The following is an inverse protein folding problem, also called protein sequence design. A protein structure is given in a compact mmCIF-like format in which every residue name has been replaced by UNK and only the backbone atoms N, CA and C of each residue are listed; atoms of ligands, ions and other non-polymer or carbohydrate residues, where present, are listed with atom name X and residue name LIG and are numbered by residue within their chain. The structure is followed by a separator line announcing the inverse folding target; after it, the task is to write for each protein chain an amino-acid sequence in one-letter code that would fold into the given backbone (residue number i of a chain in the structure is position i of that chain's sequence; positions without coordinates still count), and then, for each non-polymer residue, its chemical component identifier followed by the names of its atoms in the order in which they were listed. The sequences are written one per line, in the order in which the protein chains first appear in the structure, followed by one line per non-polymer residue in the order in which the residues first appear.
data_IF_304952210714
#
_entry.id   IF_304952210714
#
_cell.length_a   1.000
_cell.length_b   1.000
_cell.length_c   1.000
_cell.angle_alpha   90.00
_cell.angle_beta   90.00
_cell.angle_gamma   90.00
#
_symmetry.space_group_name_H-M   'P 1'
#
loop_
_entity.id
_entity.type
_entity.pdbx_description
1 polymer ?
#
# COMPACT_ATOMS: atom_id res chain seq x y z
N UNK A 1 -1.78 28.92 -25.29
CA UNK A 1 -2.88 27.67 -25.30
C UNK A 1 -2.34 26.87 -23.99
N UNK A 2 -3.12 26.51 -23.19
CA UNK A 2 -3.37 25.84 -22.03
C UNK A 2 -3.02 23.82 -22.71
N UNK A 3 -1.77 23.46 -21.72
CA UNK A 3 -1.61 21.80 -22.07
C UNK A 3 -2.82 21.33 -21.36
N UNK A 4 -3.86 20.70 -21.49
CA UNK A 4 -5.29 19.63 -21.23
C UNK A 4 -4.39 18.50 -20.70
N UNK A 5 -3.29 18.67 -19.58
CA UNK A 5 -3.36 17.18 -19.10
C UNK A 5 -3.90 15.98 -19.02
N UNK A 6 -3.49 15.23 -19.48
CA UNK A 6 -4.59 14.10 -19.81
C UNK A 6 -4.26 13.32 -18.21
N UNK A 7 -4.82 13.54 -17.93
CA UNK A 7 -4.94 12.47 -15.84
C UNK A 7 -5.34 11.03 -16.71
N UNK A 8 -4.17 10.47 -17.15
CA UNK A 8 -4.44 9.17 -17.49
C UNK A 8 -4.14 7.97 -16.18
N UNK A 9 -4.76 8.09 -15.08
CA UNK A 9 -5.16 6.50 -14.40
C UNK A 9 -5.55 5.60 -15.14
N UNK A 10 -5.42 4.81 -15.16
CA UNK A 10 -6.11 3.43 -16.04
C UNK A 10 -6.95 2.48 -14.80
N UNK A 11 -6.75 2.62 -13.69
CA UNK A 11 -7.61 2.65 -12.83
C UNK A 11 -9.09 3.18 -12.10
N UNK A 12 -8.58 4.15 -12.55
CA UNK A 12 -9.67 5.87 -12.15
C UNK A 12 -10.81 5.64 -13.13
N UNK A 13 -12.12 5.50 -12.25
CA UNK A 13 -13.38 5.40 -12.85
C UNK A 13 -13.80 6.83 -13.02
N UNK A 14 -13.54 7.73 -11.99
CA UNK A 14 -14.36 8.80 -12.03
C UNK A 14 -13.30 10.14 -12.08
N UNK A 15 -13.81 11.19 -12.41
CA UNK A 15 -13.07 12.97 -12.98
C UNK A 15 -13.07 13.35 -11.46
N UNK A 16 -12.68 12.97 -10.34
CA UNK A 16 -12.09 13.93 -8.82
C UNK A 16 -12.12 15.41 -8.94
N UNK A 17 -12.87 16.13 -10.13
CA UNK A 17 -12.66 17.42 -10.33
C UNK A 17 -13.64 18.44 -9.25
N UNK A 18 -12.85 18.95 -8.44
CA UNK A 18 -13.76 20.13 -7.69
C UNK A 18 -14.50 19.42 -6.04
N UNK A 19 -14.27 18.17 -5.42
CA UNK A 19 -14.86 18.02 -4.30
C UNK A 19 -14.37 17.10 -3.55
N UNK A 20 -12.83 17.07 -4.00
CA UNK A 20 -12.00 16.29 -3.13
C UNK A 20 -12.00 15.71 -1.82
N UNK A 21 -12.59 17.15 -0.91
CA UNK A 21 -12.84 16.76 0.95
C UNK A 21 -13.88 16.45 0.84
N UNK A 22 -15.08 16.42 0.37
CA UNK A 22 -16.12 16.04 0.63
C UNK A 22 -16.33 14.41 0.33
N UNK A 23 -15.90 14.14 -1.01
CA UNK A 23 -15.28 12.84 -1.46
C UNK A 23 -14.69 11.69 -0.45
N UNK A 24 -13.60 12.60 0.51
CA UNK A 24 -12.90 12.44 0.69
C UNK A 24 -13.62 11.19 2.59
N UNK A 25 -13.99 12.59 2.80
CA UNK A 25 -14.82 12.02 4.17
C UNK A 25 -16.03 11.55 3.91
N UNK A 26 -16.99 11.27 2.72
CA UNK A 26 -17.75 10.62 2.41
C UNK A 26 -17.69 8.56 2.46
N UNK A 27 -16.54 8.77 1.68
CA UNK A 27 -15.66 7.45 1.94
C UNK A 27 -15.47 6.59 3.31
N UNK A 28 -14.38 7.85 4.09
CA UNK A 28 -13.77 7.56 5.44
C UNK A 28 -15.25 6.67 6.09
N UNK A 29 -16.69 8.17 6.15
CA UNK A 29 -17.95 7.31 6.60
C UNK A 29 -18.81 6.54 6.42
N UNK A 30 -18.23 6.09 4.99
CA UNK A 30 -18.74 4.37 4.59
C UNK A 30 -18.04 3.40 4.83
N UNK A 31 -16.29 3.61 5.14
CA UNK A 31 -15.81 2.30 5.56
C UNK A 31 -15.93 2.05 6.70
N UNK A 32 -15.82 3.21 7.62
CA UNK A 32 -16.12 2.67 9.04
C UNK A 32 -17.61 2.23 9.36
N UNK A 33 -18.59 2.71 8.67
CA UNK A 33 -20.05 2.00 9.17
C UNK A 33 -19.81 0.56 8.12
N UNK A 34 -19.11 0.40 7.15
CA UNK A 34 -18.86 -0.73 6.73
C UNK A 34 -18.17 -2.01 7.98
N UNK A 35 -17.06 -1.17 8.26
CA UNK A 35 -16.70 -2.06 9.06
C UNK A 35 -17.20 -2.49 10.51
N UNK A 36 -18.37 -1.87 10.69
CA UNK A 36 -19.30 -2.07 11.81
C UNK A 36 -20.28 -2.49 11.45
N UNK A 37 -20.46 -2.84 9.88
CA UNK A 37 -21.13 -4.19 9.75
C UNK A 37 -23.28 -2.91 9.44
N UNK A 38 -22.87 -1.76 10.00
CA UNK A 38 -24.25 -0.85 9.41
C UNK A 38 -24.82 -0.18 7.91
N UNK A 39 -26.08 -0.92 8.45
CA UNK A 39 -26.38 0.05 6.77
C UNK A 39 -26.91 1.85 6.56
N UNK A 40 -26.74 1.60 5.57
CA UNK A 40 -27.31 3.61 5.76
C UNK A 40 -28.46 3.95 6.67
N UNK A 41 -29.26 2.94 6.67
CA UNK A 41 -30.60 3.21 7.61
C UNK A 41 -29.97 3.36 9.10
N UNK A 42 -29.61 2.06 9.33
CA UNK A 42 -28.75 2.26 10.59
C UNK A 42 -28.01 3.27 11.17
N UNK A 43 -27.49 3.82 10.18
CA UNK A 43 -26.27 4.94 10.89
C UNK A 43 -27.21 6.10 10.97
N UNK A 44 -28.42 6.45 9.89
CA UNK A 44 -28.96 7.21 9.34
C UNK A 44 -29.81 7.14 10.95
N UNK A 45 -30.25 6.23 11.50
CA UNK A 45 -31.08 6.71 12.40
C UNK A 45 -30.15 6.67 14.06
N UNK A 46 -29.20 6.43 13.76
CA UNK A 46 -28.22 6.71 15.52
C UNK A 46 -27.91 8.46 15.02
N UNK A 47 -27.67 8.88 13.92
CA UNK A 47 -27.59 10.45 13.79
C UNK A 47 -28.62 11.04 13.88
N UNK A 48 -29.67 10.57 13.57
CA UNK A 48 -30.81 11.32 13.31
C UNK A 48 -30.82 11.76 11.76
N UNK A 49 -30.13 11.49 11.05
CA UNK A 49 -30.16 12.33 9.42
C UNK A 49 -31.43 11.51 8.72
N UNK A 50 -31.65 11.90 8.07
CA UNK A 50 -32.40 10.98 6.68
C UNK A 50 -31.65 10.43 6.16
N UNK A 51 -32.03 9.12 6.01
CA UNK A 51 -31.73 8.38 4.34
C UNK A 51 -30.63 8.52 2.92
N UNK A 52 -31.53 9.63 2.86
CA UNK A 52 -31.07 10.30 1.62
C UNK A 52 -29.95 11.57 2.10
N UNK A 53 -30.08 11.96 3.06
CA UNK A 53 -29.02 13.02 3.38
C UNK A 53 -27.60 12.16 3.75
N UNK A 54 -27.79 11.26 4.50
CA UNK A 54 -26.31 10.72 4.72
C UNK A 54 -25.79 9.59 3.41
N UNK A 55 -26.64 9.16 2.72
CA UNK A 55 -26.29 8.86 1.26
C UNK A 55 -25.70 9.68 0.37
N UNK A 56 -25.94 11.32 0.15
CA UNK A 56 -25.73 12.19 -0.17
C UNK A 56 -24.04 12.66 0.81
N UNK A 57 -23.90 12.35 1.69
CA UNK A 57 -22.58 12.67 2.54
C UNK A 57 -21.89 11.44 2.02
N UNK A 58 -21.85 10.09 2.10
CA UNK A 58 -21.29 8.96 1.89
C UNK A 58 -20.86 8.86 0.14
N UNK A 59 -21.42 9.71 -0.79
CA UNK A 59 -20.91 9.89 -1.82
C UNK A 59 -20.60 11.20 -2.16
N UNK A 60 -20.32 12.15 -1.53
CA UNK A 60 -19.48 13.52 -1.84
C UNK A 60 -20.40 14.30 -2.07
N UNK A 61 -21.90 13.95 -2.32
CA UNK A 61 -22.49 14.52 -3.31
C UNK A 61 -23.03 16.08 -2.46
N UNK A 62 -22.86 16.29 -0.79
CA UNK A 62 -22.78 17.49 -0.03
C UNK A 62 -21.85 17.67 0.46
N UNK A 63 -21.72 18.85 0.77
CA UNK A 63 -21.03 19.27 2.05
C UNK A 63 -22.01 18.91 3.52
N UNK A 64 -21.20 18.51 4.43
CA UNK A 64 -21.54 18.34 6.00
C UNK A 64 -21.08 19.62 6.51
N UNK A 65 -22.13 19.86 7.64
CA UNK A 65 -21.56 21.07 8.69
C UNK A 65 -20.87 20.19 9.66
N UNK A 66 -20.14 20.72 10.24
CA UNK A 66 -18.99 20.10 11.13
C UNK A 66 -19.90 19.59 12.14
N UNK A 67 -20.78 19.97 12.75
CA UNK A 67 -21.34 19.43 13.66
C UNK A 67 -22.68 18.11 12.64
N UNK A 68 -22.45 18.51 12.03
CA UNK A 68 -23.25 16.66 11.13
C UNK A 68 -21.87 15.76 11.22
N UNK A 69 -20.67 16.64 11.07
CA UNK A 69 -19.75 15.51 11.24
C UNK A 69 -19.25 14.99 12.09
N UNK A 70 -19.46 15.65 13.31
CA UNK A 70 -19.14 15.23 14.67
C UNK A 70 -20.62 14.19 15.41
N UNK A 71 -21.85 14.55 14.85
CA UNK A 71 -22.50 13.34 15.29
C UNK A 71 -22.29 12.15 14.54
N UNK A 72 -22.04 11.95 13.18
CA UNK A 72 -21.57 10.87 12.31
C UNK A 72 -20.42 10.13 12.89
N UNK A 73 -19.34 11.05 13.20
CA UNK A 73 -18.46 10.27 14.01
C UNK A 73 -18.14 9.80 15.55
N UNK A 74 -19.34 10.22 16.07
CA UNK A 74 -19.76 10.10 17.14
C UNK A 74 -20.65 8.65 17.09
N UNK A 75 -21.70 8.28 16.25
CA UNK A 75 -22.26 7.01 15.84
C UNK A 75 -21.60 5.96 15.84
N UNK A 76 -20.19 6.53 15.04
CA UNK A 76 -19.28 5.58 14.23
C UNK A 76 -18.60 5.15 15.61
N UNK A 77 -18.16 6.02 16.66
CA UNK A 77 -17.36 5.24 17.73
C UNK A 77 -16.02 5.80 17.43
N UNK A 78 -15.54 6.99 16.54
CA UNK A 78 -14.35 7.23 16.10
C UNK A 78 -14.18 8.96 16.34
N UNK A 79 -12.86 9.23 16.20
CA UNK A 79 -12.21 11.06 16.69
C UNK A 79 -13.14 11.31 15.14
N UNK A 80 -13.50 12.67 15.30
CA UNK A 80 -13.98 13.71 14.04
C UNK A 80 -12.57 13.83 13.02
N UNK A 81 -11.34 13.80 13.11
CA UNK A 81 -10.20 14.19 12.69
C UNK A 81 -10.24 12.61 11.55
N UNK A 82 -10.58 11.22 12.28
CA UNK A 82 -11.51 10.08 11.20
C UNK A 82 -11.59 10.34 10.06
N UNK A 83 -11.99 11.21 10.11
CA UNK A 83 -12.91 11.56 8.79
C UNK A 83 -12.34 11.69 7.63
N UNK A 84 -10.98 13.18 8.01
CA UNK A 84 -10.32 13.31 7.23
C UNK A 84 -9.10 12.63 6.92
N UNK A 85 -9.09 11.42 7.25
CA UNK A 85 -8.01 10.59 7.48
C UNK A 85 -7.27 10.63 5.70
N UNK A 86 -8.21 10.51 4.94
CA UNK A 86 -8.10 10.29 3.47
C UNK A 86 -8.24 11.51 2.24
N UNK A 87 -8.39 12.63 3.45
CA UNK A 87 -7.87 13.99 2.38
C UNK A 87 -7.06 14.98 2.79
N UNK A 88 -5.30 14.46 2.11
CA UNK A 88 -4.22 15.15 1.61
C UNK A 88 -3.74 16.07 1.18
N UNK A 89 -3.91 17.35 1.34
CA UNK A 89 -3.43 18.59 0.42
C UNK A 89 -2.71 18.46 0.05
N UNK A 90 -1.54 17.27 0.50
CA UNK A 90 -0.03 17.15 -0.09
C UNK A 90 -0.34 15.49 -0.27
N UNK A 91 0.56 15.47 -1.12
CA UNK A 91 0.79 14.38 -2.02
C UNK A 91 2.31 14.15 -2.45
N UNK A 92 2.91 13.15 -1.54
CA UNK A 92 4.16 12.94 -1.57
C UNK A 92 4.78 12.02 -2.50
N UNK A 93 6.07 12.17 -3.00
CA UNK A 93 6.90 11.41 -3.74
C UNK A 93 8.16 11.53 -3.50
N UNK A 94 8.46 10.18 -3.40
CA UNK A 94 9.89 10.06 -3.24
C UNK A 94 10.73 9.83 -4.15
N UNK A 95 11.75 10.73 -4.85
CA UNK A 95 12.82 10.38 -5.42
C UNK A 95 14.06 9.34 -4.82
N UNK A 96 14.59 8.80 -5.25
CA UNK A 96 15.63 7.80 -4.84
C UNK A 96 16.33 8.14 -5.93
N UNK A 97 18.13 9.07 -6.51
CA UNK A 97 18.57 8.75 -6.95
C UNK A 97 19.56 7.08 -7.30
N UNK A 98 19.77 6.69 -8.61
CA UNK A 98 20.45 5.44 -8.40
C UNK A 98 21.59 5.28 -7.57
N UNK A 99 22.33 4.10 -6.93
CA UNK A 99 23.14 4.20 -6.12
C UNK A 99 22.53 5.02 -4.70
N UNK A 100 21.98 5.53 -4.46
CA UNK A 100 21.72 6.17 -3.13
C UNK A 100 20.59 5.64 -2.03
N UNK A 101 19.75 4.55 -2.72
CA UNK A 101 19.12 3.52 -1.62
C UNK A 101 19.15 3.54 -0.10
N UNK A 102 18.75 3.52 0.58
CA UNK A 102 19.43 3.02 1.45
C UNK A 102 19.82 1.73 2.18
N UNK A 103 21.02 1.43 2.59
CA UNK A 103 21.19 -0.02 3.05
C UNK A 103 20.90 -0.31 4.20
N UNK A 104 20.24 -1.39 4.10
CA UNK A 104 19.64 -1.50 5.47
C UNK A 104 20.07 -3.29 5.51
N UNK A 105 19.92 -3.25 7.24
CA UNK A 105 20.42 -4.81 7.38
C UNK A 105 18.87 -5.44 7.72
N UNK A 106 18.46 -6.41 7.50
CA UNK A 106 17.58 -7.16 7.94
C UNK A 106 17.77 -8.26 8.89
N UNK A 107 17.00 -8.43 9.94
CA UNK A 107 17.41 -9.42 10.79
C UNK A 107 17.60 -11.02 10.43
N UNK A 108 18.46 -11.68 10.27
CA UNK A 108 19.28 -12.48 9.59
C UNK A 108 19.72 -12.32 8.24
N UNK A 109 20.10 -11.25 7.90
CA UNK A 109 21.01 -10.93 6.80
C UNK A 109 22.20 -11.12 7.35
N UNK A 110 22.86 -12.16 6.08
CA UNK A 110 24.53 -12.44 6.36
C UNK A 110 25.69 -11.59 5.19
N UNK A 111 26.99 -11.85 5.66
CA UNK A 111 27.86 -11.11 4.59
C UNK A 111 27.22 -11.24 3.17
N UNK A 112 27.70 -10.53 2.15
CA UNK A 112 27.33 -10.59 0.62
C UNK A 112 25.90 -10.11 0.24
N UNK A 113 24.67 -9.94 1.34
CA UNK A 113 23.34 -9.27 0.75
C UNK A 113 23.75 -8.02 1.38
N UNK A 114 22.88 -7.18 -0.27
CA UNK A 114 23.02 -5.82 0.23
C UNK A 114 21.22 -5.70 0.05
N UNK A 115 20.41 -5.02 0.68
CA UNK A 115 19.49 -4.65 0.65
C UNK A 115 19.34 -3.19 0.71
N UNK A 116 18.66 -2.32 -0.70
CA UNK A 116 18.78 -1.12 -0.51
C UNK A 116 17.36 -0.69 -0.91
N UNK A 117 17.10 0.22 0.22
CA UNK A 117 15.31 0.21 0.18
C UNK A 117 15.45 1.89 -0.58
N UNK A 118 14.24 1.61 -1.95
CA UNK A 118 14.45 2.25 -3.17
C UNK A 118 13.38 3.82 -2.65
N UNK A 119 12.77 3.87 -1.87
CA UNK A 119 12.20 4.66 -1.13
C UNK A 119 11.08 4.40 0.12
N UNK A 120 10.78 5.38 1.17
CA UNK A 120 9.51 5.27 2.11
C UNK A 120 8.88 5.99 1.81
N UNK A 121 7.50 6.05 1.78
CA UNK A 121 6.51 6.98 1.62
C UNK A 121 5.67 6.87 3.75
N UNK A 122 5.60 8.40 3.90
CA UNK A 122 5.25 8.09 5.62
C UNK A 122 3.91 7.35 5.68
N UNK A 123 2.93 7.69 6.47
CA UNK A 123 1.26 7.99 6.42
C UNK A 123 1.00 8.30 5.63
N UNK A 124 0.24 7.09 4.39
CA UNK A 124 -0.96 7.45 3.29
C UNK A 124 -1.97 7.50 3.49
N UNK A 125 -3.20 7.57 2.87
CA UNK A 125 -4.37 7.77 2.61
C UNK A 125 -4.95 6.51 2.15
N UNK A 126 -4.50 5.43 1.66
CA UNK A 126 -4.72 4.11 1.56
C UNK A 126 -4.37 3.31 2.39
N UNK A 127 -3.88 3.66 3.31
CA UNK A 127 -3.55 2.48 4.67
C UNK A 127 -2.78 1.49 4.07
N UNK A 128 -1.86 1.52 3.25
CA UNK A 128 -1.24 0.73 2.95
C UNK A 128 0.70 0.90 2.61
N UNK A 129 1.52 -0.04 3.26
CA UNK A 129 2.54 0.29 3.49
C UNK A 129 3.17 -0.38 2.36
N UNK A 130 4.40 0.61 2.00
CA UNK A 130 5.16 -0.02 0.84
C UNK A 130 6.73 0.10 1.04
N UNK A 131 7.21 -1.00 0.84
CA UNK A 131 9.14 -1.18 0.54
C UNK A 131 8.88 -1.34 -0.34
N UNK A 132 9.92 -0.67 -0.89
CA UNK A 132 10.51 -1.59 -2.34
C UNK A 132 11.93 -1.93 -2.08
N UNK A 133 12.57 -2.87 -2.26
CA UNK A 133 13.81 -3.05 -2.34
C UNK A 133 15.00 -3.61 -3.26
N UNK A 134 15.61 -2.92 -3.66
CA UNK A 134 16.84 -3.88 -4.69
C UNK A 134 17.56 -4.87 -3.70
N UNK A 135 17.54 -5.94 -4.36
CA UNK A 135 18.39 -6.86 -3.34
C UNK A 135 19.17 -7.09 -4.47
N UNK A 136 20.89 -7.11 -3.66
CA UNK A 136 21.86 -7.56 -4.75
C UNK A 136 22.28 -8.49 -3.87
N UNK A 137 23.02 -9.99 -4.69
CA UNK A 137 23.08 -11.02 -4.10
C UNK A 137 24.60 -11.16 -4.73
N UNK A 138 25.86 -11.64 -4.23
CA UNK A 138 26.81 -11.84 -4.94
C UNK A 138 27.77 -13.04 -4.57
N UNK A 139 28.79 -13.84 -4.88
CA UNK A 139 29.59 -14.80 -4.53
C UNK A 139 29.88 -14.77 -2.67
N UNK A 140 29.81 -13.91 -2.38
CA UNK A 140 29.74 -13.63 -0.80
C UNK A 140 28.73 -14.00 0.09
N UNK A 141 27.54 -13.79 -0.75
CA UNK A 141 26.22 -14.42 0.14
C UNK A 141 26.45 -15.80 0.35
N UNK A 142 25.83 -16.12 1.68
CA UNK A 142 25.56 -17.32 2.00
C UNK A 142 24.72 -17.78 2.53
N UNK A 143 24.33 -18.62 2.64
CA UNK A 143 22.88 -19.23 2.48
C UNK A 143 21.86 -19.01 3.65
N UNK A 144 20.74 -18.57 2.71
CA UNK A 144 19.71 -17.83 3.55
C UNK A 144 18.85 -18.16 4.60
N UNK A 145 18.81 -17.56 5.18
CA UNK A 145 17.38 -17.26 6.52
C UNK A 145 16.30 -17.80 5.63
N UNK A 146 14.82 -18.43 5.64
CA UNK A 146 13.92 -18.43 5.30
C UNK A 146 13.39 -17.15 6.42
N UNK A 147 12.25 -15.94 4.94
CA UNK A 147 11.58 -15.07 6.11
C UNK A 147 10.02 -15.15 5.79
N UNK A 148 9.70 -14.75 6.70
CA UNK A 148 7.92 -14.85 7.05
C UNK A 148 7.74 -13.64 8.10
N UNK A 149 6.40 -12.67 6.77
CA UNK A 149 6.43 -11.68 7.45
C UNK A 149 4.62 -11.56 6.71
N UNK A 150 4.15 -10.66 7.51
CA UNK A 150 2.76 -9.81 6.92
C UNK A 150 3.05 -9.71 5.50
N UNK A 151 1.70 -9.66 4.96
CA UNK A 151 1.69 -8.81 3.51
C UNK A 151 1.70 -9.89 2.14
N UNK A 152 1.99 -8.74 1.27
CA UNK A 152 2.11 -9.30 -0.14
C UNK A 152 3.56 -8.80 -0.77
N UNK A 153 4.32 -9.86 -1.33
CA UNK A 153 5.12 -9.47 -1.86
C UNK A 153 5.47 -10.46 -3.56
N UNK A 154 6.15 -8.95 -4.33
CA UNK A 154 6.52 -9.35 -5.38
C UNK A 154 8.04 -8.97 -5.70
N UNK A 155 8.36 -10.10 -6.36
CA UNK A 155 9.94 -10.00 -6.89
C UNK A 155 9.83 -9.77 -8.25
N UNK A 156 10.99 -8.91 -8.95
CA UNK A 156 10.95 -9.37 -10.26
C UNK A 156 12.39 -8.87 -10.44
N UNK A 157 12.94 -10.44 -11.46
CA UNK A 157 14.11 -10.30 -11.51
C UNK A 157 15.12 -9.87 -13.01
N UNK A 158 15.75 -8.85 -12.35
CA UNK A 158 16.79 -7.90 -13.21
C UNK A 158 18.02 -8.43 -13.61
N UNK A 159 18.81 -9.14 -12.66
CA UNK A 159 20.28 -9.81 -13.37
C UNK A 159 20.18 -11.44 -12.61
N UNK A 160 20.98 -12.37 -13.32
CA UNK A 160 21.70 -13.32 -12.39
C UNK A 160 20.28 -14.52 -12.23
N UNK A 161 20.71 -15.38 -11.82
CA UNK A 161 19.88 -16.89 -11.70
C UNK A 161 19.16 -17.19 -10.01
N UNK A 162 17.91 -16.99 -9.84
CA UNK A 162 18.17 -17.76 -8.61
C UNK A 162 17.07 -18.80 -8.25
N UNK A 163 17.31 -20.04 -7.64
CA UNK A 163 16.24 -20.82 -7.48
C UNK A 163 15.66 -20.32 -5.78
N UNK A 164 14.23 -19.52 -6.00
CA UNK A 164 13.21 -19.17 -5.03
C UNK A 164 12.35 -20.24 -4.39
N UNK A 165 12.21 -20.27 -2.98
CA UNK A 165 11.42 -20.88 -2.43
C UNK A 165 10.48 -20.13 -1.86
N UNK A 166 8.91 -20.46 -1.49
CA UNK A 166 8.17 -20.38 -1.16
C UNK A 166 6.85 -21.72 -0.35
N UNK A 167 7.04 -21.89 0.60
CA UNK A 167 6.61 -22.95 1.62
C UNK A 167 7.46 -23.79 1.09
N UNK A 168 7.15 -25.07 0.38
CA UNK A 168 7.22 -25.68 -0.31
C UNK A 168 7.42 -26.10 -1.72
N UNK A 169 7.51 -25.15 -2.32
CA UNK A 169 7.71 -24.81 -4.00
C UNK A 169 9.14 -24.22 -4.10
N UNK A 170 9.33 -24.31 -4.96
CA UNK A 170 10.34 -24.27 -5.27
C UNK A 170 10.07 -23.03 -7.36
N UNK A 171 10.98 -22.19 -7.22
CA UNK A 171 10.48 -21.53 -8.67
C UNK A 171 12.30 -20.99 -9.10
N UNK A 172 12.66 -20.94 -10.00
CA UNK A 172 13.65 -20.83 -10.63
C UNK A 172 13.19 -19.68 -11.53
N UNK A 173 13.65 -18.63 -10.85
CA UNK A 173 13.48 -17.43 -11.48
C UNK A 173 14.83 -16.52 -11.98
N UNK A 174 14.79 -15.97 -13.77
CA UNK A 174 15.84 -15.73 -14.46
C UNK A 174 15.07 -14.23 -14.70
N UNK A 175 16.11 -13.51 -15.04
CA UNK A 175 15.43 -11.99 -15.94
C UNK A 175 14.54 -11.92 -16.46
N UNK A 176 13.58 -11.10 -15.76
CA UNK A 176 12.35 -10.71 -16.50
C UNK A 176 11.00 -11.89 -16.11
N UNK A 177 11.46 -12.46 -14.97
CA UNK A 177 10.45 -13.25 -14.56
C UNK A 177 9.87 -12.43 -13.17
N UNK A 178 8.80 -13.01 -12.64
CA UNK A 178 7.86 -12.20 -11.41
C UNK A 178 7.51 -13.21 -10.60
N UNK A 179 7.75 -13.36 -9.63
CA UNK A 179 6.90 -14.14 -8.43
C UNK A 179 6.36 -13.21 -7.77
N UNK A 180 4.79 -13.25 -7.66
CA UNK A 180 3.88 -12.96 -6.36
C UNK A 180 3.41 -13.99 -5.52
N UNK A 181 3.51 -13.17 -4.56
CA UNK A 181 3.56 -14.24 -3.39
C UNK A 181 2.71 -13.55 -2.21
N UNK A 182 2.01 -14.67 -1.28
CA UNK A 182 1.28 -14.41 0.43
C UNK A 182 2.77 -14.56 1.20
N UNK A 183 3.50 -13.25 1.76
CA UNK A 183 4.62 -13.21 2.51
C UNK A 183 4.38 -14.10 3.76
N UNK A 184 3.12 -14.49 4.18
CA UNK A 184 2.93 -15.04 5.82
C UNK A 184 3.18 -16.85 5.49
N UNK A 185 3.53 -17.22 4.08
CA UNK A 185 4.47 -18.56 4.44
C UNK A 185 6.15 -18.24 4.29
N UNK A 186 7.01 -19.58 4.90
CA UNK A 186 8.28 -19.34 4.53
C UNK A 186 8.85 -19.35 3.40
N UNK A 187 9.43 -18.21 3.00
CA UNK A 187 10.37 -17.59 1.77
C UNK A 187 11.55 -17.20 1.98
N UNK A 188 12.29 -17.45 0.54
CA UNK A 188 13.63 -17.16 0.09
C UNK A 188 14.52 -17.68 -1.25
N UNK A 189 15.45 -16.95 -1.18
CA UNK A 189 15.93 -17.36 -2.20
C UNK A 189 16.67 -18.66 -1.66
N UNK A 190 16.88 -19.74 -2.38
CA UNK A 190 17.75 -21.50 -1.77
C UNK A 190 18.61 -21.69 -2.65
N UNK A 191 18.79 -21.14 -3.98
CA UNK A 191 19.58 -21.79 -4.54
C UNK A 191 20.18 -20.68 -5.26
N UNK A 192 21.70 -20.32 -5.43
CA UNK A 192 22.34 -18.87 -6.52
C UNK A 192 22.90 -19.41 -7.77
N UNK A 193 21.94 -19.63 -8.68
CA UNK A 193 22.22 -20.37 -9.72
C UNK A 193 23.32 -19.77 -10.94
N UNK A 194 23.15 -18.02 -11.10
CA UNK A 194 23.94 -17.27 -11.52
C UNK A 194 24.24 -16.17 -11.15
N UNK A 195 25.28 -15.67 -10.63
CA UNK A 195 25.80 -14.40 -9.45
C UNK A 195 26.40 -13.58 -11.11
N UNK A 196 26.68 -12.26 -10.21
CA UNK A 196 25.74 -11.27 -9.30
C UNK A 196 24.10 -11.66 -9.82
N UNK A 197 23.55 -11.94 -8.47
CA UNK A 197 21.69 -12.18 -8.90
C UNK A 197 21.24 -10.23 -8.53
N UNK A 198 20.62 -9.84 -9.19
CA UNK A 198 19.97 -8.73 -8.67
C UNK A 198 18.18 -8.62 -8.83
N UNK A 199 17.79 -8.40 -7.62
CA UNK A 199 16.01 -8.16 -8.22
C UNK A 199 15.43 -7.30 -7.11
N UNK A 200 14.26 -6.95 -7.53
CA UNK A 200 13.16 -5.93 -6.93
C UNK A 200 12.37 -6.57 -6.00
N UNK A 201 12.48 -6.85 -4.63
CA UNK A 201 11.56 -7.28 -3.54
C UNK A 201 10.52 -5.96 -3.26
N UNK A 202 9.66 -5.99 -3.43
CA UNK A 202 8.27 -5.03 -3.17
C UNK A 202 7.41 -5.66 -2.22
N UNK A 203 7.24 -5.11 -0.49
CA UNK A 203 6.38 -5.84 0.49
C UNK A 203 5.69 -4.73 0.17
N UNK A 204 4.56 -5.16 0.53
CA UNK A 204 3.35 -4.52 0.26
C UNK A 204 2.28 -4.85 1.77
N UNK A 205 2.20 -4.25 2.91
CA UNK A 205 0.87 -4.56 3.87
C UNK A 205 0.44 -3.66 4.65
N UNK A 206 -0.68 -3.99 5.12
CA UNK A 206 -1.34 -2.95 5.70
C UNK A 206 -0.79 -2.05 7.10
N UNK A 207 -1.23 -0.85 7.30
CA UNK A 207 -0.89 -0.10 8.18
C UNK A 207 -1.07 -0.01 9.40
#
# INVERSE_FOLDING_TARGET
MARNSLRQDPHRISDLGEKNLEVAIGREVRSYRHQQNLTVADLASKTGLSIGMLSKIENGNTSASLTTLQMIASALSVPITSLFRRYEEAREAVHVKSGAGVETERAGTRAGHQYNLLGHLGSNASGVIMEPYLISLTDKSDVFPTFQHDGIELLYMLEGEVVYRHGDKQFPLKPGDSLLFDADSPHGPEVLVGLPARFLSIICYPQ
#
